data_IF_660833070567
#
_entry.id   IF_660833070567
#
_cell.length_a   1.000
_cell.length_b   1.000
_cell.length_c   1.000
_cell.angle_alpha   90.00
_cell.angle_beta   90.00
_cell.angle_gamma   90.00
#
_symmetry.space_group_name_H-M   'P 1'
#
loop_
_entity.id
_entity.type
_entity.pdbx_description
1 polymer ?
#
# COMPACT_ATOMS: atom_id res chain seq x y z
N UNK A 1 4.95 -53.66 -7.51
CA UNK A 1 5.79 -54.43 -8.74
C UNK A 1 6.80 -53.39 -9.48
N UNK A 2 7.99 -53.12 -8.92
CA UNK A 2 8.91 -52.46 -10.08
C UNK A 2 9.14 -51.05 -10.49
N UNK A 3 9.79 -49.90 -9.45
CA UNK A 3 10.93 -49.96 -10.08
C UNK A 3 11.24 -49.57 -10.93
N UNK A 4 11.89 -48.17 -11.43
CA UNK A 4 13.59 -47.75 -11.72
C UNK A 4 13.40 -46.44 -11.45
N UNK A 5 14.21 -45.16 -10.53
CA UNK A 5 15.78 -44.86 -10.29
C UNK A 5 16.36 -44.54 -11.88
N UNK A 6 17.18 -43.71 -11.47
CA UNK A 6 18.20 -43.36 -12.03
C UNK A 6 18.65 -42.39 -13.20
N UNK A 7 18.80 -41.03 -13.05
CA UNK A 7 19.86 -40.83 -13.79
C UNK A 7 20.57 -38.84 -12.77
N UNK A 8 21.70 -39.30 -11.82
CA UNK A 8 22.28 -38.37 -11.51
C UNK A 8 23.76 -38.34 -12.66
N UNK A 9 23.34 -37.07 -13.17
CA UNK A 9 24.94 -36.77 -13.87
C UNK A 9 25.56 -35.12 -13.38
N UNK A 10 27.01 -35.17 -12.06
CA UNK A 10 27.56 -34.77 -12.21
C UNK A 10 29.05 -34.62 -13.76
N UNK A 11 29.13 -33.12 -13.95
CA UNK A 11 30.17 -33.09 -14.47
C UNK A 11 30.51 -31.65 -13.97
N UNK A 12 32.01 -31.83 -13.50
CA UNK A 12 33.18 -30.91 -13.05
C UNK A 12 33.86 -30.88 -14.11
N UNK A 13 34.17 -29.67 -14.49
CA UNK A 13 35.84 -29.04 -15.28
C UNK A 13 35.61 -28.07 -14.63
N UNK A 14 36.85 -28.52 -14.02
CA UNK A 14 38.01 -27.60 -13.85
C UNK A 14 38.84 -27.17 -14.98
N UNK A 15 39.02 -25.62 -15.29
CA UNK A 15 40.21 -25.15 -16.08
C UNK A 15 40.88 -24.23 -15.31
N UNK A 16 42.12 -23.70 -14.75
CA UNK A 16 42.99 -23.18 -13.89
C UNK A 16 43.26 -22.46 -15.57
N UNK A 17 43.62 -21.16 -15.77
CA UNK A 17 44.03 -20.40 -16.62
C UNK A 17 44.66 -18.85 -15.62
N UNK A 18 46.00 -19.32 -14.98
CA UNK A 18 46.68 -17.84 -14.32
C UNK A 18 46.82 -17.24 -15.85
N UNK A 19 46.68 -15.82 -15.56
CA UNK A 19 47.56 -15.03 -16.42
C UNK A 19 47.69 -13.85 -15.94
N UNK A 20 48.46 -13.23 -14.91
CA UNK A 20 48.74 -11.99 -15.01
C UNK A 20 48.71 -10.45 -15.94
N UNK A 21 47.62 -9.91 -15.83
CA UNK A 21 47.74 -8.39 -16.43
C UNK A 21 47.24 -7.14 -15.32
N UNK A 22 48.19 -6.45 -15.15
CA UNK A 22 48.11 -5.17 -14.67
C UNK A 22 47.04 -4.62 -15.67
N UNK A 23 45.85 -3.74 -15.25
CA UNK A 23 45.23 -3.32 -15.91
C UNK A 23 44.14 -2.27 -15.46
N UNK A 24 44.26 -1.51 -14.43
CA UNK A 24 43.49 -0.71 -13.89
C UNK A 24 42.04 -0.34 -14.62
N UNK A 25 40.84 -1.16 -15.05
CA UNK A 25 39.65 -0.94 -15.16
C UNK A 25 38.88 -1.41 -14.75
N UNK A 26 37.61 -0.12 -14.11
CA UNK A 26 37.00 -0.75 -13.12
C UNK A 26 35.99 -0.90 -14.16
N UNK A 27 35.56 -2.94 -13.82
CA UNK A 27 34.25 -3.36 -14.49
C UNK A 27 33.07 -2.12 -14.20
N UNK A 28 31.71 -2.03 -14.75
CA UNK A 28 30.71 -1.65 -14.76
C UNK A 28 29.90 -3.00 -13.83
N UNK A 29 30.20 -2.10 -12.35
CA UNK A 29 28.98 -3.09 -12.11
C UNK A 29 27.60 -3.25 -12.57
N UNK A 30 27.43 -4.78 -12.50
CA UNK A 30 26.10 -5.14 -12.97
C UNK A 30 25.53 -5.25 -11.50
N UNK A 31 24.60 -3.71 -11.61
CA UNK A 31 23.92 -4.09 -10.69
C UNK A 31 22.46 -4.74 -10.51
N UNK A 32 22.54 -6.02 -10.09
CA UNK A 32 21.13 -6.33 -10.57
C UNK A 32 20.28 -5.76 -10.49
N UNK A 33 19.07 -5.89 -11.20
CA UNK A 33 17.45 -5.05 -10.91
C UNK A 33 17.01 -5.50 -10.23
N UNK A 34 16.75 -4.53 -9.36
CA UNK A 34 16.07 -4.72 -8.05
C UNK A 34 14.58 -5.58 -8.37
N UNK A 35 14.13 -6.29 -7.27
CA UNK A 35 13.17 -6.87 -7.40
C UNK A 35 12.09 -6.09 -7.84
N UNK A 36 11.84 -6.41 -8.91
CA UNK A 36 9.91 -5.61 -9.28
C UNK A 36 9.26 -5.78 -8.19
N UNK A 37 8.76 -4.89 -7.54
CA UNK A 37 7.10 -5.48 -6.91
C UNK A 37 6.00 -5.60 -7.97
N UNK A 38 5.09 -6.29 -7.85
CA UNK A 38 4.17 -6.96 -8.20
C UNK A 38 3.16 -5.66 -8.50
N UNK A 39 2.69 -5.25 -9.74
CA UNK A 39 1.72 -4.21 -9.56
C UNK A 39 0.54 -4.33 -8.98
N UNK A 40 0.08 -3.57 -8.17
CA UNK A 40 -0.91 -4.20 -7.27
C UNK A 40 -2.19 -3.04 -7.93
N UNK A 41 -3.41 -3.82 -8.16
CA UNK A 41 -4.86 -3.54 -9.01
C UNK A 41 -5.51 -2.92 -7.61
N UNK A 42 -5.72 -1.61 -7.38
CA UNK A 42 -5.69 -1.27 -6.73
C UNK A 42 -7.66 -1.42 -6.07
N UNK A 43 -8.40 -1.49 -7.46
CA UNK A 43 -10.12 -1.18 -7.58
C UNK A 43 -10.46 -2.74 -7.46
N UNK A 44 -9.40 -3.85 -7.58
CA UNK A 44 -9.23 -5.71 -7.20
C UNK A 44 -9.42 -5.49 -5.43
N UNK A 45 -8.30 -4.70 -5.00
CA UNK A 45 -8.12 -4.83 -3.63
C UNK A 45 -9.06 -4.32 -2.55
N UNK A 46 -9.33 -2.72 -3.54
CA UNK A 46 -10.41 -2.10 -2.96
C UNK A 46 -12.01 -2.95 -2.57
N UNK A 47 -11.98 -3.62 -3.86
CA UNK A 47 -13.60 -4.23 -3.89
C UNK A 47 -13.34 -5.99 -2.65
N UNK A 48 -12.13 -6.54 -3.13
CA UNK A 48 -11.90 -7.40 -1.77
C UNK A 48 -12.60 -7.26 -0.56
N UNK A 49 -11.75 -6.23 -0.23
CA UNK A 49 -11.77 -5.57 1.32
C UNK A 49 -12.96 -5.44 1.55
N UNK A 50 -13.36 -4.62 0.56
CA UNK A 50 -14.97 -4.32 1.04
C UNK A 50 -15.88 -5.32 1.26
N UNK A 51 -15.49 -6.60 0.10
CA UNK A 51 -16.32 -7.83 0.54
C UNK A 51 -15.82 -8.32 1.85
N UNK A 52 -14.92 -8.61 2.77
CA UNK A 52 -14.32 -8.42 3.76
C UNK A 52 -15.12 -7.85 4.70
N UNK A 53 -15.57 -6.58 4.76
CA UNK A 53 -16.24 -5.71 5.35
C UNK A 53 -17.65 -6.19 5.40
N UNK A 54 -18.01 -6.46 4.05
CA UNK A 54 -19.78 -6.82 3.88
C UNK A 54 -20.03 -8.29 4.48
N UNK A 55 -19.24 -9.00 5.18
CA UNK A 55 -19.40 -9.74 6.06
C UNK A 55 -19.77 -9.92 7.25
N UNK A 56 -19.52 -8.75 8.08
CA UNK A 56 -20.27 -8.09 8.82
C UNK A 56 -21.68 -7.73 9.07
N UNK A 57 -22.53 -8.34 8.08
CA UNK A 57 -23.81 -7.73 7.66
C UNK A 57 -24.22 -6.49 8.06
N UNK A 58 -25.30 -6.14 9.30
CA UNK A 58 -25.87 -5.29 9.34
C UNK A 58 -25.11 -4.28 10.16
N UNK A 59 -23.66 -5.11 10.74
CA UNK A 59 -22.84 -4.01 11.74
C UNK A 59 -21.46 -3.55 10.41
N UNK A 60 -21.31 -3.83 9.62
CA UNK A 60 -20.45 -3.39 8.35
C UNK A 60 -20.54 -1.82 8.08
N UNK A 61 -19.46 -1.30 7.98
CA UNK A 61 -19.53 0.13 8.08
C UNK A 61 -19.72 0.40 6.33
N UNK A 62 -20.90 1.74 6.01
CA UNK A 62 -21.47 2.00 4.63
C UNK A 62 -20.25 2.89 4.70
N UNK A 63 -19.44 2.57 3.23
CA UNK A 63 -18.67 3.59 2.61
C UNK A 63 -19.49 3.64 1.24
N UNK A 64 -18.99 4.83 0.82
CA UNK A 64 -19.60 5.46 -0.68
C UNK A 64 -18.01 4.89 -1.52
N UNK A 65 -17.95 4.43 -2.35
CA UNK A 65 -16.78 4.88 -3.16
C UNK A 65 -16.56 5.75 -3.78
N UNK A 66 -15.02 6.10 -3.93
CA UNK A 66 -14.79 7.65 -4.25
C UNK A 66 -13.62 7.87 -5.18
N UNK A 67 -13.55 7.91 -6.57
CA UNK A 67 -12.42 7.78 -7.33
C UNK A 67 -12.09 9.85 -7.60
N UNK A 68 -12.96 10.70 -7.86
CA UNK A 68 -12.67 11.89 -7.60
C UNK A 68 -11.40 12.73 -6.75
N UNK A 69 -10.38 13.12 -7.42
CA UNK A 69 -9.46 13.73 -6.92
C UNK A 69 -9.82 15.14 -6.26
N UNK A 70 -10.92 15.84 -7.07
CA UNK A 70 -11.29 17.27 -6.68
C UNK A 70 -12.50 16.98 -5.72
N UNK A 71 -12.72 15.99 -5.54
CA UNK A 71 -13.87 15.70 -4.30
C UNK A 71 -12.79 15.02 -3.10
N UNK A 72 -11.98 14.00 -3.37
CA UNK A 72 -11.55 14.13 -2.39
C UNK A 72 -10.54 15.32 -1.63
N UNK A 73 -9.82 16.30 -2.71
CA UNK A 73 -9.18 17.17 -1.92
C UNK A 73 -9.75 17.98 -1.13
N UNK A 74 -10.67 18.02 -0.38
CA UNK A 74 -11.47 18.72 0.68
C UNK A 74 -11.10 17.97 1.78
N UNK A 75 -10.61 16.86 1.98
CA UNK A 75 -10.25 15.59 2.68
C UNK A 75 -8.89 15.41 3.23
N UNK A 76 -8.42 15.68 1.57
CA UNK A 76 -6.91 15.14 1.31
C UNK A 76 -5.94 16.75 0.71
N UNK A 77 -5.91 17.86 1.30
CA UNK A 77 -5.73 19.23 0.47
C UNK A 77 -4.64 18.81 0.44
N UNK A 78 -3.95 19.37 -0.94
CA UNK A 78 -2.53 19.03 -1.77
C UNK A 78 -2.75 17.82 -2.46
N UNK A 79 -3.59 16.84 -2.01
CA UNK A 79 -3.44 15.08 -3.11
C UNK A 79 -3.66 15.30 -4.24
N UNK A 80 -4.70 16.63 -4.66
CA UNK A 80 -4.59 17.19 -6.17
C UNK A 80 -3.60 17.53 -7.20
N UNK A 81 -2.53 18.12 -5.80
CA UNK A 81 -0.86 18.62 -6.89
C UNK A 81 -0.12 17.24 -7.10
N UNK A 82 -0.23 15.66 -6.36
CA UNK A 82 0.36 14.88 -7.01
C UNK A 82 -0.17 14.20 -7.96
N UNK A 83 0.77 13.64 -8.94
CA UNK A 83 0.51 13.17 -10.09
C UNK A 83 -0.30 11.18 -9.63
N UNK A 84 -1.04 11.04 -9.81
CA UNK A 84 -1.74 9.18 -9.17
C UNK A 84 -1.97 8.59 -10.54
N UNK A 85 -0.95 7.27 -10.67
CA UNK A 85 -1.88 6.18 -11.49
C UNK A 85 -2.83 5.54 -11.40
N UNK A 86 -2.92 4.87 -10.09
CA UNK A 86 -4.28 5.08 -9.35
C UNK A 86 -5.30 5.70 -8.30
N UNK A 87 -6.58 5.82 -8.00
CA UNK A 87 -7.05 5.93 -7.11
C UNK A 87 -8.05 5.21 -6.96
N UNK A 88 -8.00 5.09 -5.73
CA UNK A 88 -9.68 4.36 -4.68
C UNK A 88 -9.83 4.77 -3.88
N UNK A 89 -11.01 5.23 -2.85
CA UNK A 89 -11.53 5.38 -1.82
C UNK A 89 -12.86 4.87 -1.32
N UNK A 90 -13.00 4.78 -0.15
CA UNK A 90 -14.51 4.39 0.72
C UNK A 90 -14.44 5.55 1.60
N UNK A 91 -15.52 6.65 1.21
CA UNK A 91 -15.68 7.40 1.86
C UNK A 91 -16.97 7.38 3.31
N UNK A 92 -16.42 7.32 4.26
CA UNK A 92 -18.12 7.05 5.16
C UNK A 92 -19.14 8.72 4.23
N UNK A 93 -20.76 7.93 4.64
CA UNK A 93 -21.30 9.44 4.41
C UNK A 93 -21.19 10.80 5.43
N UNK A 94 -20.82 10.35 6.81
CA UNK A 94 -20.78 11.31 7.52
C UNK A 94 -19.16 12.03 8.02
N UNK A 95 -18.92 13.21 7.18
CA UNK A 95 -17.38 13.54 7.11
C UNK A 95 -16.57 13.12 7.92
N UNK A 96 -16.29 13.52 9.39
CA UNK A 96 -15.59 12.61 10.68
C UNK A 96 -16.12 11.25 11.68
N UNK A 97 -16.74 10.64 10.66
CA UNK A 97 -16.76 9.08 10.80
C UNK A 97 -15.58 8.96 10.70
N UNK A 98 -15.34 7.38 11.62
CA UNK A 98 -13.90 7.21 11.34
C UNK A 98 -13.94 5.51 11.28
N UNK A 99 -14.57 5.76 9.30
CA UNK A 99 -14.67 4.79 8.29
C UNK A 99 -14.18 5.20 7.07
N UNK A 100 -12.75 4.96 6.96
CA UNK A 100 -12.07 5.90 5.72
C UNK A 100 -11.07 5.01 5.09
N UNK A 101 -10.93 4.72 3.90
CA UNK A 101 -10.21 3.72 3.23
C UNK A 101 -9.79 4.70 1.99
N UNK A 102 -8.63 5.09 2.17
CA UNK A 102 -8.14 5.53 0.49
C UNK A 102 -6.89 5.28 0.15
N UNK A 103 -6.30 4.34 -0.68
CA UNK A 103 -5.74 3.58 -1.78
C UNK A 103 -4.91 4.21 -2.82
N UNK A 104 -3.72 4.87 -2.85
CA UNK A 104 -3.63 5.46 -4.07
C UNK A 104 -2.11 4.95 -4.24
N UNK A 105 -1.38 4.88 -5.66
CA UNK A 105 -0.11 4.88 -6.54
C UNK A 105 0.20 6.05 -7.08
N UNK A 106 1.07 6.60 -6.46
CA UNK A 106 1.64 8.05 -7.39
C UNK A 106 2.29 7.75 -8.51
N UNK A 107 2.38 8.18 -9.50
CA UNK A 107 3.82 8.39 -10.63
C UNK A 107 4.75 8.24 -10.42
N UNK A 108 5.40 9.32 -9.20
CA UNK A 108 7.05 9.09 -8.91
C UNK A 108 6.88 8.79 -7.33
N UNK A 109 8.11 7.88 -7.00
CA UNK A 109 8.36 7.18 -5.95
C UNK A 109 8.37 8.60 -4.86
N UNK A 110 9.26 9.73 -5.05
CA UNK A 110 9.37 10.93 -4.61
C UNK A 110 8.58 11.39 -3.80
N UNK A 111 7.21 11.54 -4.15
CA UNK A 111 5.48 12.08 -3.96
C UNK A 111 4.92 10.96 -2.34
N UNK A 112 5.84 9.83 -2.52
CA UNK A 112 5.30 8.66 -1.34
C UNK A 112 5.38 9.52 0.09
N UNK A 113 6.30 9.94 0.63
CA UNK A 113 6.58 10.61 1.81
C UNK A 113 5.24 12.02 1.82
N UNK A 114 5.15 12.65 0.69
CA UNK A 114 4.03 13.74 0.76
C UNK A 114 2.64 12.81 0.48
N UNK A 115 2.53 12.19 0.03
CA UNK A 115 1.26 11.36 0.39
C UNK A 115 0.74 11.24 1.78
N UNK A 116 2.12 10.30 2.10
CA UNK A 116 1.92 10.05 3.94
C UNK A 116 1.61 11.16 4.55
N UNK A 117 1.93 12.52 4.27
CA UNK A 117 1.95 13.83 5.38
C UNK A 117 0.56 14.16 5.42
N UNK A 118 0.19 14.04 3.81
CA UNK A 118 -1.53 14.55 3.50
C UNK A 118 -2.28 13.65 4.36
N UNK A 119 -1.97 12.53 4.00
CA UNK A 119 -2.79 11.25 5.47
C UNK A 119 -2.64 11.98 6.84
N UNK A 120 -1.39 11.92 7.13
CA UNK A 120 -1.14 12.29 8.53
C UNK A 120 -2.30 13.29 8.83
N UNK A 121 -1.91 14.43 7.91
CA UNK A 121 -2.83 15.38 8.47
C UNK A 121 -4.38 15.54 8.31
N UNK A 122 -4.86 14.39 7.25
CA UNK A 122 -6.66 14.16 7.73
C UNK A 122 -6.57 13.46 9.20
N UNK A 123 -6.14 12.60 9.69
CA UNK A 123 -5.74 11.80 10.84
C UNK A 123 -5.59 12.71 12.32
N UNK A 124 -4.59 13.82 11.82
CA UNK A 124 -4.65 14.59 12.76
C UNK A 124 -5.65 15.64 13.33
N UNK A 125 -6.69 16.04 12.11
CA UNK A 125 -7.51 17.01 11.54
C UNK A 125 -8.80 16.20 12.41
N UNK A 126 -8.88 15.05 12.23
CA UNK A 126 -9.80 14.28 12.53
C UNK A 126 -9.67 14.38 14.02
N UNK A 127 -8.78 13.55 14.33
CA UNK A 127 -8.46 12.96 16.11
C UNK A 127 -8.56 14.62 17.06
N UNK A 128 -8.23 15.61 16.53
CA UNK A 128 -8.60 16.88 17.15
C UNK A 128 -10.01 17.67 17.12
N UNK A 129 -10.90 16.85 16.99
CA UNK A 129 -12.06 17.14 16.58
C UNK A 129 -13.24 17.06 18.16
N UNK A 130 -13.22 17.67 18.84
CA UNK A 130 -13.78 17.82 20.63
C UNK A 130 -15.03 17.88 20.07
N UNK A 131 -16.29 17.35 19.09
CA UNK A 131 -17.34 17.28 19.00
C UNK A 131 -17.92 16.03 19.06
N UNK A 132 -16.95 15.44 18.73
CA UNK A 132 -17.41 13.62 18.86
C UNK A 132 -16.25 12.88 19.21
N UNK A 133 -15.50 12.93 20.94
CA UNK A 133 -14.44 12.38 20.95
C UNK A 133 -14.24 10.87 20.98
N UNK A 134 -15.75 10.14 20.58
CA UNK A 134 -14.89 8.58 20.15
C UNK A 134 -14.75 8.53 19.11
N UNK A 135 -14.75 9.47 17.67
CA UNK A 135 -14.95 9.78 16.86
C UNK A 135 -13.20 9.84 16.42
N UNK A 136 -12.94 10.61 17.13
CA UNK A 136 -11.43 11.61 17.32
C UNK A 136 -10.56 10.41 17.60
N UNK A 137 -10.92 9.99 19.00
CA UNK A 137 -10.19 8.57 19.38
C UNK A 137 -10.12 7.62 18.67
N UNK A 138 -10.73 7.33 17.42
CA UNK A 138 -10.70 6.10 16.97
C UNK A 138 -9.62 6.59 15.64
N UNK A 139 -9.98 8.17 15.39
CA UNK A 139 -8.99 8.63 14.22
C UNK A 139 -7.67 8.41 14.84
N UNK A 140 -7.43 8.57 16.25
CA UNK A 140 -5.88 8.52 16.86
C UNK A 140 -5.22 7.47 17.23
N UNK A 141 -6.40 6.33 17.46
CA UNK A 141 -6.11 4.93 17.79
C UNK A 141 -5.96 4.00 16.58
N UNK A 142 -6.62 4.29 15.55
CA UNK A 142 -7.10 3.01 15.24
C UNK A 142 -7.05 3.54 13.62
N UNK A 143 -6.07 4.48 13.40
CA UNK A 143 -5.72 4.49 12.28
C UNK A 143 -4.26 4.03 11.10
N UNK A 144 -4.28 3.61 10.24
CA UNK A 144 -3.25 2.94 9.68
C UNK A 144 -3.14 3.90 8.44
N UNK A 145 -1.48 3.93 8.41
CA UNK A 145 -1.19 4.71 6.97
C UNK A 145 0.05 3.74 7.08
N UNK A 146 0.13 3.17 5.68
CA UNK A 146 1.07 2.28 5.25
C UNK A 146 1.92 2.90 3.82
N UNK A 147 2.91 2.10 3.61
CA UNK A 147 3.39 2.16 2.19
C UNK A 147 4.21 1.36 1.94
N UNK A 148 4.37 0.74 0.14
CA UNK A 148 5.64 0.21 -0.29
C UNK A 148 5.71 -0.10 -1.26
N UNK A 149 6.96 0.64 -2.07
CA UNK A 149 6.96 1.69 -3.31
C UNK A 149 6.23 2.46 -3.68
N UNK A 150 5.66 2.55 -4.79
CA UNK A 150 4.98 3.92 -4.84
C UNK A 150 3.16 3.89 -4.61
N UNK A 151 2.79 2.73 -3.64
CA UNK A 151 1.62 2.71 -3.43
C UNK A 151 1.72 3.28 -1.49
N UNK A 152 0.27 4.07 -1.34
CA UNK A 152 0.87 4.71 0.10
C UNK A 152 -1.10 4.28 0.16
N UNK A 153 -1.33 3.31 1.48
CA UNK A 153 -2.56 3.16 2.05
C UNK A 153 -2.99 4.19 3.02
N UNK A 154 -3.96 4.23 3.50
CA UNK A 154 -4.57 4.98 4.81
C UNK A 154 -5.99 4.22 4.93
N UNK A 155 -5.88 3.63 5.87
CA UNK A 155 -7.40 2.80 6.54
C UNK A 155 -7.60 3.57 7.93
N UNK A 156 -9.24 3.88 8.64
CA UNK A 156 -9.84 4.04 9.75
C UNK A 156 -10.50 3.19 9.84
N UNK A 157 -10.65 2.42 11.14
CA UNK A 157 -11.99 1.41 11.55
C UNK A 157 -12.92 2.17 12.50
N UNK A 158 -13.93 2.21 13.04
CA UNK A 158 -14.20 2.21 14.37
C UNK A 158 -14.29 1.16 15.23
N UNK A 159 -14.21 1.11 16.21
CA UNK A 159 -14.47 0.28 17.85
C UNK A 159 -13.55 -0.77 17.37
N UNK A 160 -14.52 -2.47 17.45
CA UNK A 160 -13.58 -3.55 17.24
C UNK A 160 -13.40 -3.79 15.44
N UNK A 161 -14.12 -3.15 15.13
CA UNK A 161 -13.95 -3.57 13.31
C UNK A 161 -12.22 -3.39 12.53
N UNK A 162 -12.38 -4.68 12.72
CA UNK A 162 -10.24 -4.66 12.12
C UNK A 162 -10.79 -4.13 10.50
N UNK A 163 -9.23 -4.03 10.30
CA UNK A 163 -9.37 -3.27 8.81
C UNK A 163 -8.91 -4.55 8.18
N UNK A 164 -9.17 -4.86 7.25
CA UNK A 164 -9.11 -6.25 6.42
C UNK A 164 -7.54 -5.67 5.87
N UNK A 165 -7.12 -7.13 5.58
CA UNK A 165 -5.44 -7.14 4.88
C UNK A 165 -5.19 -6.25 3.69
N UNK A 166 -6.28 -6.24 2.88
CA UNK A 166 -6.49 -5.99 1.84
C UNK A 166 -5.87 -4.37 1.79
N UNK A 167 -6.11 -3.67 2.56
CA UNK A 167 -5.90 -2.14 3.14
C UNK A 167 -4.67 -1.77 3.97
N UNK A 168 -3.40 -2.75 3.96
CA UNK A 168 -2.35 -2.22 4.37
C UNK A 168 -1.02 -3.01 3.51
N UNK A 169 -0.49 -2.27 3.51
CA UNK A 169 0.88 -3.04 2.97
C UNK A 169 1.90 -3.07 3.82
N UNK A 170 2.20 -4.43 3.59
CA UNK A 170 3.22 -4.62 4.72
C UNK A 170 4.78 -4.98 3.87
#
# INVERSE_FOLDING_TARGET
>A
MKNKLISLLLAAAMLLGLLAGCGNASAPETTAPAPQMEALDLEELYNEGIAVLNQMGDSAPVLFPETDINYLENFYPGLSDIELKQLYAGVAPVTNAPFEIILVEVANEADVETVKEIFQARADRESSDSTYPENAQAWLNNTRITSRGNYVFLAVMMGSTEIPAQFILD
#
